data_IF_550343402620
#
_entry.id   IF_550343402620
#
_cell.length_a   1.000
_cell.length_b   1.000
_cell.length_c   1.000
_cell.angle_alpha   90.00
_cell.angle_beta   90.00
_cell.angle_gamma   90.00
#
_symmetry.space_group_name_H-M   'P 1'
#
loop_
_entity.id
_entity.type
_entity.pdbx_description
1 polymer ?
#
# COMPACT_ATOMS: atom_id res chain seq x y z
N UNK A 1 15.21 -3.80 19.38
CA UNK A 1 14.18 -2.96 19.94
C UNK A 1 13.68 -2.72 18.37
N UNK A 2 12.25 -2.70 18.71
CA UNK A 2 11.37 -1.80 17.38
C UNK A 2 11.79 -0.58 17.80
N UNK A 3 10.65 0.74 16.61
CA UNK A 3 10.89 1.77 16.70
C UNK A 3 9.80 2.13 17.02
N UNK A 4 9.43 3.12 17.80
CA UNK A 4 8.70 3.75 17.72
C UNK A 4 7.80 4.94 16.41
N UNK A 5 6.71 4.81 16.32
CA UNK A 5 5.73 5.67 15.24
C UNK A 5 6.57 6.99 14.92
N UNK A 6 6.52 8.07 16.46
CA UNK A 6 6.88 8.98 15.81
C UNK A 6 8.16 8.78 15.99
N UNK A 7 9.27 7.95 16.37
CA UNK A 7 10.70 7.71 15.54
C UNK A 7 11.19 7.68 14.09
N UNK A 8 9.81 6.54 13.45
CA UNK A 8 9.97 6.56 12.07
C UNK A 8 9.25 8.29 11.33
N UNK A 9 8.55 8.59 12.07
CA UNK A 9 7.97 9.68 11.28
C UNK A 9 9.38 10.64 11.06
N UNK A 10 9.78 10.80 12.44
CA UNK A 10 11.18 11.94 12.44
C UNK A 10 12.18 11.43 11.85
N UNK A 11 12.70 10.18 11.47
CA UNK A 11 13.57 9.74 10.77
C UNK A 11 13.22 9.58 8.87
N UNK A 12 11.41 9.78 8.73
CA UNK A 12 11.57 10.00 7.47
C UNK A 12 11.57 11.69 7.08
N UNK A 13 11.20 12.44 7.93
CA UNK A 13 11.13 13.72 8.03
C UNK A 13 12.60 14.18 7.73
N UNK A 14 13.29 13.75 8.45
CA UNK A 14 15.20 14.26 8.34
C UNK A 14 15.26 14.23 7.47
N UNK A 15 15.27 12.46 6.70
CA UNK A 15 15.28 12.12 5.12
C UNK A 15 14.88 13.81 4.47
N UNK A 16 13.50 13.53 4.01
CA UNK A 16 12.63 15.11 3.57
C UNK A 16 13.33 16.06 3.36
N UNK A 17 13.78 16.45 4.97
CA UNK A 17 13.68 17.99 5.00
C UNK A 17 15.32 18.58 4.47
N UNK A 18 16.58 17.56 4.09
CA UNK A 18 17.52 17.62 4.31
C UNK A 18 17.96 18.15 2.34
N UNK A 19 16.71 17.57 1.37
CA UNK A 19 17.07 18.12 0.42
C UNK A 19 15.57 19.27 -0.28
N UNK A 20 14.83 19.27 0.53
CA UNK A 20 14.05 20.04 -0.18
C UNK A 20 13.44 21.32 1.14
N UNK A 21 13.59 22.71 0.32
CA UNK A 21 12.94 23.70 1.01
C UNK A 21 11.39 23.36 1.21
N UNK A 22 11.19 22.36 2.03
CA UNK A 22 9.70 21.79 2.79
C UNK A 22 8.57 23.08 2.96
N UNK A 23 8.15 23.20 1.79
CA UNK A 23 6.66 24.17 2.05
C UNK A 23 6.54 23.70 3.91
N UNK A 24 6.51 24.53 5.25
CA UNK A 24 5.36 24.14 5.58
C UNK A 24 4.26 24.49 5.46
N UNK A 25 3.55 23.38 5.03
CA UNK A 25 2.41 23.95 4.93
C UNK A 25 1.82 24.33 6.27
N UNK A 26 0.93 24.95 6.03
CA UNK A 26 0.46 26.27 7.62
C UNK A 26 -0.78 24.89 8.23
N UNK A 27 -1.05 23.54 7.45
CA UNK A 27 -2.08 22.79 8.04
C UNK A 27 -1.63 22.79 9.73
N UNK A 28 -2.84 22.87 10.57
CA UNK A 28 -3.06 22.60 12.05
C UNK A 28 -2.97 20.96 11.92
N UNK A 29 -2.09 20.33 12.49
CA UNK A 29 -1.22 19.34 13.21
C UNK A 29 -2.95 18.90 13.92
N UNK A 30 -3.74 17.58 13.49
CA UNK A 30 -5.00 16.89 14.23
C UNK A 30 -4.46 16.93 15.94
N UNK A 31 -5.37 17.57 16.41
CA UNK A 31 -5.46 17.31 17.62
C UNK A 31 -5.49 15.50 18.50
N UNK A 32 -4.93 14.95 19.45
CA UNK A 32 -5.50 13.78 19.66
C UNK A 32 -7.36 13.47 19.60
N UNK A 33 -8.25 14.77 20.14
CA UNK A 33 -9.36 14.24 20.30
C UNK A 33 -9.97 14.35 19.13
N UNK A 34 -9.51 15.25 18.04
CA UNK A 34 -10.12 15.09 16.49
C UNK A 34 -9.78 13.97 16.16
N UNK A 35 -8.77 13.19 16.58
CA UNK A 35 -8.55 11.95 15.51
C UNK A 35 -9.77 10.50 16.72
N UNK A 36 -9.28 10.81 17.60
CA UNK A 36 -10.67 9.98 18.33
C UNK A 36 -11.85 9.75 18.24
N UNK A 37 -12.11 11.71 17.63
CA UNK A 37 -13.91 11.66 17.13
C UNK A 37 -13.69 11.32 15.47
N UNK A 38 -12.72 11.06 14.74
CA UNK A 38 -12.85 10.26 13.33
C UNK A 38 -13.17 8.50 13.55
N UNK A 39 -12.60 8.60 14.40
CA UNK A 39 -12.70 6.45 15.15
C UNK A 39 -14.01 6.58 14.84
N UNK A 40 -14.73 7.33 16.30
CA UNK A 40 -16.05 7.62 16.83
C UNK A 40 -16.74 7.76 15.59
N UNK A 41 -17.09 8.70 14.71
CA UNK A 41 -18.17 9.14 14.16
C UNK A 41 -18.05 8.32 12.67
N UNK A 42 -16.60 7.48 12.53
CA UNK A 42 -16.45 6.48 11.24
C UNK A 42 -16.95 4.53 11.72
N UNK A 43 -16.95 4.79 13.41
CA UNK A 43 -17.67 3.34 13.81
C UNK A 43 -16.30 2.68 13.10
N UNK A 44 -15.67 2.97 12.94
CA UNK A 44 -13.67 2.22 12.77
C UNK A 44 -13.17 1.92 14.41
N UNK A 45 -12.46 1.29 14.43
CA UNK A 45 -12.19 0.16 15.78
C UNK A 45 -10.40 1.63 15.60
N UNK A 46 -10.69 1.97 17.51
CA UNK A 46 -9.54 3.14 17.61
C UNK A 46 -8.28 2.38 17.35
N UNK A 47 -7.14 2.98 16.40
CA UNK A 47 -6.03 2.26 16.42
C UNK A 47 -5.06 3.25 16.72
N UNK A 48 -3.81 2.99 17.71
CA UNK A 48 -3.16 3.96 18.42
C UNK A 48 -2.42 3.98 17.98
N UNK A 49 -1.90 3.29 16.22
CA UNK A 49 -0.77 4.02 15.59
C UNK A 49 -1.45 5.07 15.00
N UNK A 50 -2.42 4.82 14.49
CA UNK A 50 -2.78 6.04 13.85
C UNK A 50 -2.96 7.28 14.64
N UNK A 51 -3.43 7.22 15.82
CA UNK A 51 -3.28 8.67 16.86
C UNK A 51 -1.75 9.05 17.07
N UNK A 52 -0.98 7.69 16.89
CA UNK A 52 0.69 8.63 16.97
C UNK A 52 1.41 9.22 15.57
N UNK A 53 0.29 8.44 14.59
CA UNK A 53 0.73 9.25 13.26
C UNK A 53 0.29 10.79 13.13
N UNK A 54 -1.33 10.61 12.96
CA UNK A 54 -1.42 12.57 12.81
C UNK A 54 -1.17 13.58 13.48
N UNK A 55 -0.68 13.19 14.46
CA UNK A 55 -0.25 14.42 15.60
C UNK A 55 1.72 14.92 15.16
N UNK A 56 2.22 14.13 14.51
CA UNK A 56 3.22 13.82 14.28
C UNK A 56 3.61 13.98 12.31
N UNK A 57 2.74 14.27 11.75
CA UNK A 57 2.36 14.30 10.01
C UNK A 57 1.69 15.23 9.60
N UNK A 58 2.25 16.36 9.53
CA UNK A 58 1.51 17.72 8.39
C UNK A 58 2.32 17.99 7.42
N UNK A 59 2.84 17.09 6.85
CA UNK A 59 3.14 17.16 5.46
C UNK A 59 3.06 16.06 4.23
N UNK A 60 2.62 17.10 3.24
CA UNK A 60 2.98 15.87 2.09
C UNK A 60 4.45 15.52 1.97
N UNK A 61 4.89 14.33 1.95
CA UNK A 61 5.66 13.96 1.80
C UNK A 61 5.53 13.70 -0.22
N UNK A 62 6.48 14.25 -1.22
CA UNK A 62 6.82 14.53 -2.28
C UNK A 62 5.91 13.46 -3.31
N UNK A 63 4.82 13.90 -3.56
CA UNK A 63 3.51 12.80 -3.50
C UNK A 63 2.74 11.67 -2.90
N UNK A 64 3.66 11.49 -1.77
CA UNK A 64 2.38 10.89 -0.68
C UNK A 64 2.19 11.21 0.63
N UNK A 65 0.76 11.79 0.26
CA UNK A 65 0.17 12.88 1.30
C UNK A 65 -0.89 11.64 2.25
N UNK A 66 -0.26 12.07 3.58
CA UNK A 66 -1.49 11.55 4.58
C UNK A 66 -2.19 12.52 4.69
N UNK A 67 -3.71 11.72 4.57
CA UNK A 67 -4.77 12.22 4.71
C UNK A 67 -4.95 13.24 5.96
N UNK A 68 -5.73 14.54 5.79
CA UNK A 68 -6.03 15.15 7.60
C UNK A 68 -7.06 14.33 7.45
N UNK A 69 -7.46 14.33 8.95
CA UNK A 69 -8.89 13.75 9.27
C UNK A 69 -9.92 14.02 8.42
N UNK A 70 -10.21 15.83 8.31
CA UNK A 70 -11.46 15.87 7.36
C UNK A 70 -11.60 15.24 6.20
N UNK A 71 -10.21 15.01 5.04
CA UNK A 71 -9.94 14.29 4.07
C UNK A 71 -10.15 12.79 4.34
N UNK A 72 -10.04 12.01 5.28
CA UNK A 72 -10.44 10.52 6.02
C UNK A 72 -11.72 10.68 5.95
N UNK A 73 -12.32 11.35 6.46
CA UNK A 73 -14.04 11.60 6.31
C UNK A 73 -14.78 11.56 5.31
N UNK A 74 -14.13 12.47 4.55
CA UNK A 74 -14.87 12.71 3.33
C UNK A 74 -14.82 11.41 2.44
N UNK A 75 -13.37 10.70 2.27
CA UNK A 75 -12.87 9.87 1.45
C UNK A 75 -13.94 8.37 2.16
N UNK A 76 -13.67 8.25 3.02
CA UNK A 76 -14.71 7.27 3.57
C UNK A 76 -16.36 7.29 3.19
N UNK A 77 -17.15 8.14 3.56
CA UNK A 77 -18.36 8.64 3.12
C UNK A 77 -18.36 8.34 1.78
N UNK A 78 -17.46 9.02 0.74
CA UNK A 78 -18.09 8.63 -0.69
C UNK A 78 -17.56 7.19 -1.09
N UNK A 79 -16.81 6.04 -0.68
CA UNK A 79 -16.31 4.95 -0.55
C UNK A 79 -17.74 4.61 -0.52
N UNK A 80 -18.19 4.50 0.85
CA UNK A 80 -19.20 3.66 1.05
C UNK A 80 -20.70 3.96 0.55
N UNK A 81 -20.38 5.55 -0.50
CA UNK A 81 -21.80 5.77 -0.90
C UNK A 81 -21.72 4.81 -2.63
N UNK A 82 -20.07 4.48 -2.66
CA UNK A 82 -20.17 4.14 -4.39
C UNK A 82 -20.26 2.74 -4.27
N UNK A 83 -20.10 1.93 -2.90
CA UNK A 83 -20.78 0.15 -3.16
C UNK A 83 -21.28 0.13 -3.10
N UNK A 84 -22.81 0.86 -3.92
CA UNK A 84 -23.62 0.28 -4.68
C UNK A 84 -23.50 0.09 -6.48
N UNK A 85 -22.22 0.24 -6.96
CA UNK A 85 -22.01 0.28 -7.90
C UNK A 85 -21.48 -1.11 -8.41
N UNK A 86 -22.23 -1.79 -9.46
CA UNK A 86 -21.67 -3.04 -10.02
C UNK A 86 -20.38 -3.41 -10.21
N UNK A 87 -19.28 -2.95 -10.42
CA UNK A 87 -17.36 -3.03 -10.83
C UNK A 87 -17.23 -3.46 -9.49
N UNK A 88 -17.86 -3.33 -8.14
CA UNK A 88 -16.94 -3.81 -7.24
C UNK A 88 -17.03 -5.04 -7.32
N UNK A 89 -16.23 -5.98 -7.28
CA UNK A 89 -16.63 -7.51 -7.07
C UNK A 89 -16.65 -8.11 -5.58
N UNK A 90 -17.77 -8.56 -4.92
CA UNK A 90 -17.97 -8.36 -3.97
C UNK A 90 -17.65 -8.33 -2.39
N UNK A 91 -16.27 -9.04 -2.39
CA UNK A 91 -15.65 -9.64 -1.06
C UNK A 91 -14.56 -8.15 -1.44
N UNK A 92 -14.08 -8.07 -2.29
CA UNK A 92 -13.04 -6.74 -2.29
C UNK A 92 -14.02 -5.13 -2.00
N UNK A 93 -14.86 -4.84 -2.32
CA UNK A 93 -15.95 -4.29 -1.88
C UNK A 93 -16.30 -3.93 -0.79
N UNK A 94 -16.45 -5.08 0.17
CA UNK A 94 -16.94 -5.46 1.48
C UNK A 94 -15.63 -5.04 2.38
N UNK A 95 -14.59 -5.29 1.86
CA UNK A 95 -13.48 -5.34 2.53
C UNK A 95 -12.98 -4.06 2.20
N UNK A 96 -12.90 -3.26 1.47
CA UNK A 96 -12.70 -1.75 1.14
C UNK A 96 -13.74 -0.76 2.35
N UNK A 97 -15.11 -0.93 2.21
CA UNK A 97 -15.33 -0.29 3.32
C UNK A 97 -15.33 -0.75 4.73
N UNK A 98 -14.78 -1.71 4.97
CA UNK A 98 -13.98 -1.59 6.05
C UNK A 98 -12.78 -1.14 6.24
N UNK A 99 -12.15 -0.57 5.70
CA UNK A 99 -10.90 -0.47 5.49
C UNK A 99 -11.15 1.67 5.74
N UNK A 100 -9.92 2.49 6.46
CA UNK A 100 -10.01 3.72 6.42
C UNK A 100 -8.62 3.94 5.75
N UNK A 101 -9.32 4.47 4.42
CA UNK A 101 -8.03 5.40 3.62
C UNK A 101 -7.33 6.50 4.27
N UNK A 102 -5.51 6.21 4.79
CA UNK A 102 -5.14 7.19 5.38
C UNK A 102 -4.49 8.07 4.76
N UNK A 103 -3.58 7.34 3.39
CA UNK A 103 -2.61 8.24 2.86
C UNK A 103 -3.57 8.21 0.60
N UNK A 104 -3.16 9.13 0.23
CA UNK A 104 -2.94 9.36 -1.36
C UNK A 104 -2.14 9.52 -2.25
N UNK A 105 -1.54 8.84 -2.99
CA UNK A 105 -0.15 9.02 -3.82
C UNK A 105 -0.90 8.99 -5.60
N UNK A 106 -0.92 10.11 -6.44
CA UNK A 106 -1.08 10.35 -7.96
C UNK A 106 -2.13 9.04 -7.94
N UNK A 107 -3.53 9.44 -7.46
CA UNK A 107 -4.86 8.57 -8.01
C UNK A 107 -5.00 7.36 -7.80
N UNK A 108 -3.76 6.97 -6.30
CA UNK A 108 -3.80 5.62 -5.55
C UNK A 108 -4.28 5.57 -4.50
N UNK A 109 -4.50 4.81 -3.50
CA UNK A 109 -4.84 5.05 -2.20
C UNK A 109 -3.78 4.34 -0.98
N UNK A 110 -3.93 4.60 0.10
CA UNK A 110 -3.39 3.34 0.80
C UNK A 110 -4.57 3.25 2.48
N UNK A 111 -5.10 2.37 2.01
CA UNK A 111 -5.84 1.80 3.09
C UNK A 111 -5.01 1.03 4.45
N UNK A 112 -6.27 1.30 5.92
CA UNK A 112 -6.37 0.05 6.73
C UNK A 112 -6.86 -0.42 7.55
N UNK A 113 -7.30 -1.84 7.22
CA UNK A 113 -8.22 -2.71 8.03
C UNK A 113 -8.04 -2.47 9.43
N UNK A 114 -9.18 -2.67 9.97
CA UNK A 114 -10.01 -2.80 11.54
C UNK A 114 -8.90 -3.69 12.49
N UNK A 115 -8.28 -4.66 11.46
CA UNK A 115 -7.20 -5.42 12.47
C UNK A 115 -5.39 -4.96 11.80
N UNK A 116 -5.60 -3.65 11.09
CA UNK A 116 -4.44 -2.75 11.33
C UNK A 116 -3.40 -3.38 10.07
N UNK A 117 -3.99 -4.17 9.20
CA UNK A 117 -3.14 -4.51 8.47
C UNK A 117 -3.37 -3.30 7.07
N UNK A 118 -2.01 -2.65 6.54
CA UNK A 118 -2.07 -1.89 5.49
C UNK A 118 -2.15 -2.65 4.01
N UNK A 119 -3.22 -1.63 2.79
CA UNK A 119 -3.56 -2.01 1.92
C UNK A 119 -3.14 -0.88 0.80
N UNK A 120 -2.57 -1.48 -0.57
CA UNK A 120 -2.60 -0.15 -1.35
C UNK A 120 -4.09 -0.95 -2.41
N UNK A 121 -4.79 0.50 -2.34
CA UNK A 121 -5.89 0.64 -3.22
C UNK A 121 -5.61 1.54 -4.78
N UNK A 122 -6.03 0.74 -5.78
CA UNK A 122 -6.42 1.36 -7.15
C UNK A 122 -7.79 1.95 -7.00
N UNK A 123 -8.41 3.10 -7.73
CA UNK A 123 -9.56 4.19 -7.75
C UNK A 123 -10.02 3.27 -8.71
N UNK A 124 -9.70 3.09 -10.04
CA UNK A 124 -10.51 2.80 -10.94
C UNK A 124 -10.89 1.95 -11.40
N UNK A 125 -10.04 0.51 -10.66
CA UNK A 125 -9.93 -0.66 -10.45
C UNK A 125 -10.36 -0.86 -9.40
N UNK A 126 -11.31 -1.46 -8.39
CA UNK A 126 -11.74 -1.52 -7.06
C UNK A 126 -10.91 -3.14 -6.88
N UNK A 127 -9.53 -2.98 -6.61
CA UNK A 127 -8.56 -4.18 -6.70
C UNK A 127 -7.56 -3.73 -5.19
N UNK A 128 -7.41 -4.37 -4.17
CA UNK A 128 -6.81 -3.76 -2.80
C UNK A 128 -5.74 -5.16 -3.02
N UNK A 129 -4.63 -4.24 -2.78
CA UNK A 129 -3.24 -5.56 -2.24
C UNK A 129 -2.80 -5.32 -0.95
N UNK A 130 -2.73 -6.39 -0.61
CA UNK A 130 -2.06 -6.56 1.03
C UNK A 130 -0.30 -5.94 0.84
N UNK A 131 -0.04 -5.28 1.50
CA UNK A 131 1.53 -4.79 2.02
C UNK A 131 2.04 -4.81 3.22
N UNK A 132 1.54 -5.16 4.21
CA UNK A 132 1.79 -4.94 5.03
C UNK A 132 0.76 -5.29 6.51
N UNK A 133 1.41 -6.37 7.15
CA UNK A 133 0.98 -6.72 8.13
C UNK A 133 -0.12 -5.72 9.22
N UNK A 134 1.09 -4.28 9.81
CA UNK A 134 0.28 -3.37 10.36
C UNK A 134 1.30 -2.21 9.70
N UNK A 135 0.43 -1.12 10.51
CA UNK A 135 1.00 0.46 10.14
C UNK A 135 2.46 0.85 10.30
N UNK A 136 3.16 -0.07 11.55
CA UNK A 136 4.58 0.31 11.66
C UNK A 136 5.75 -0.55 10.58
N UNK A 137 4.77 -1.25 10.34
CA UNK A 137 6.14 -2.66 9.34
C UNK A 137 5.88 -1.72 7.88
N UNK A 138 4.82 -0.99 7.86
CA UNK A 138 4.83 -0.25 6.40
C UNK A 138 5.59 1.14 6.65
N UNK A 139 5.32 1.78 8.17
CA UNK A 139 6.53 2.92 8.09
C UNK A 139 7.89 2.66 8.24
N UNK A 140 8.17 1.07 9.06
CA UNK A 140 9.69 0.98 8.27
C UNK A 140 10.28 0.70 6.94
N UNK A 141 9.65 0.12 6.59
CA UNK A 141 10.07 -0.16 5.14
C UNK A 141 9.77 1.46 4.32
N UNK A 142 8.56 2.29 4.61
CA UNK A 142 8.93 3.26 4.10
C UNK A 142 10.12 4.56 4.45
N UNK A 143 10.61 4.21 5.38
CA UNK A 143 11.13 5.15 6.55
C UNK A 143 12.89 4.44 5.82
N UNK A 144 13.06 3.03 5.55
CA UNK A 144 14.05 2.54 4.68
C UNK A 144 13.85 2.76 3.71
N UNK A 145 13.12 2.86 3.20
CA UNK A 145 13.50 3.26 1.29
C UNK A 145 13.98 4.71 0.97
N UNK A 146 13.25 5.44 1.69
CA UNK A 146 13.80 6.59 1.86
C UNK A 146 15.08 6.65 1.73
N UNK A 147 15.38 6.35 3.35
CA UNK A 147 17.18 6.04 3.62
C UNK A 147 17.93 5.98 2.83
N UNK A 148 17.53 4.84 2.08
CA UNK A 148 18.01 3.88 0.94
C UNK A 148 18.37 5.19 -0.49
N UNK A 149 17.32 5.94 -1.08
CA UNK A 149 17.19 6.87 -1.77
C UNK A 149 18.12 7.73 -1.13
N UNK A 150 18.14 8.52 -0.22
CA UNK A 150 19.11 9.94 0.04
C UNK A 150 20.36 9.05 0.13
N UNK A 151 20.79 8.28 0.97
CA UNK A 151 22.22 8.03 0.69
C UNK A 151 22.94 7.41 -0.08
N UNK A 152 22.10 7.06 -1.46
CA UNK A 152 22.76 6.85 -2.53
C UNK A 152 22.62 8.19 -3.60
N UNK A 153 22.15 9.00 -3.21
CA UNK A 153 21.76 10.56 -4.28
C UNK A 153 20.81 10.03 -5.33
N UNK A 154 19.73 9.04 -5.17
CA UNK A 154 18.75 9.24 -5.80
C UNK A 154 17.15 9.46 -5.47
N UNK A 155 17.14 10.42 -4.45
CA UNK A 155 16.04 10.71 -3.79
C UNK A 155 15.51 11.74 -5.18
N UNK A 156 16.63 12.72 -5.88
CA UNK A 156 15.46 13.51 -6.81
C UNK A 156 15.31 12.93 -8.10
N UNK A 157 15.78 11.99 -8.32
CA UNK A 157 15.35 11.21 -9.02
C UNK A 157 13.97 10.54 -9.46
N UNK A 158 14.20 9.90 -8.17
CA UNK A 158 12.63 8.98 -7.63
C UNK A 158 11.70 9.95 -6.78
N UNK A 159 11.27 10.53 -7.49
CA UNK A 159 10.36 11.58 -6.77
C UNK A 159 9.09 11.19 -6.59
N UNK A 160 8.91 10.89 -5.05
CA UNK A 160 8.08 9.58 -4.62
C UNK A 160 7.70 8.35 -4.83
N UNK A 161 7.66 7.43 -3.44
CA UNK A 161 8.01 6.05 -3.71
C UNK A 161 6.31 5.40 -3.80
N UNK A 162 6.73 5.25 -5.11
CA UNK A 162 5.18 4.57 -5.79
C UNK A 162 5.23 3.05 -4.98
N UNK A 163 4.11 2.62 -4.34
CA UNK A 163 4.10 1.16 -4.20
C UNK A 163 4.45 0.55 -4.63
N UNK A 164 4.60 0.45 -5.87
CA UNK A 164 4.78 -0.61 -7.29
C UNK A 164 6.44 -0.35 -7.65
N UNK A 165 7.10 0.15 -6.55
CA UNK A 165 8.64 0.80 -6.72
C UNK A 165 9.34 -0.71 -6.23
N UNK A 166 10.31 -1.06 -7.13
CA UNK A 166 11.03 -2.71 -6.57
C UNK A 166 11.33 -2.48 -5.29
N UNK A 167 12.25 -1.46 -5.26
CA UNK A 167 13.18 -0.89 -3.97
C UNK A 167 12.24 -0.59 -2.53
N UNK A 168 10.96 -0.16 -2.68
CA UNK A 168 10.03 -0.46 -2.00
C UNK A 168 9.43 -1.63 -1.45
N UNK A 169 9.03 -2.13 -2.12
CA UNK A 169 8.44 -3.61 -2.48
C UNK A 169 9.49 -4.45 -1.88
N UNK A 170 10.84 -4.22 -2.04
CA UNK A 170 11.94 -5.03 -1.59
C UNK A 170 11.97 -4.74 0.54
N UNK A 171 11.91 -3.67 0.71
CA UNK A 171 11.67 -3.19 1.87
C UNK A 171 10.34 -3.36 2.46
N UNK A 172 9.24 -3.61 1.71
CA UNK A 172 8.49 -4.46 2.53
C UNK A 172 8.48 -5.75 3.22
N UNK A 173 9.16 -6.46 1.85
CA UNK A 173 9.29 -7.93 2.00
C UNK A 173 10.25 -8.21 3.34
N UNK A 174 11.21 -7.37 3.47
CA UNK A 174 12.31 -7.11 4.49
C UNK A 174 11.69 -7.36 5.77
N UNK A 175 10.42 -6.18 5.63
CA UNK A 175 9.87 -6.06 7.43
C UNK A 175 8.81 -6.64 7.24
N UNK A 176 7.85 -7.26 6.60
CA UNK A 176 6.69 -8.40 6.25
C UNK A 176 7.06 -9.73 5.51
N UNK A 177 8.00 -10.34 5.97
CA UNK A 177 8.33 -11.89 5.91
C UNK A 177 7.12 -12.74 6.11
N UNK A 178 6.61 -12.64 7.38
CA UNK A 178 5.35 -13.53 7.72
C UNK A 178 4.28 -13.55 6.36
N UNK A 179 4.27 -11.95 5.66
CA UNK A 179 2.83 -11.87 5.03
C UNK A 179 3.53 -12.46 3.80
N UNK A 180 4.43 -12.74 3.23
CA UNK A 180 5.37 -13.62 2.06
C UNK A 180 4.80 -15.16 2.45
N UNK A 181 5.51 -15.35 3.60
CA UNK A 181 5.10 -16.48 3.86
C UNK A 181 3.93 -17.48 4.05
N UNK A 182 3.03 -16.35 4.64
CA UNK A 182 1.55 -16.65 4.28
C UNK A 182 0.94 -16.64 2.85
N UNK A 183 1.20 -15.51 2.18
CA UNK A 183 0.77 -15.59 0.65
C UNK A 183 1.80 -17.06 0.23
N UNK A 184 2.77 -17.19 0.08
CA UNK A 184 2.91 -18.41 -0.42
C UNK A 184 2.43 -20.01 0.01
N UNK A 185 1.92 -20.10 1.31
CA UNK A 185 1.15 -21.24 2.01
C UNK A 185 -0.48 -20.87 1.34
N UNK A 186 -0.66 -19.83 1.20
CA UNK A 186 -1.67 -19.45 0.39
C UNK A 186 -2.31 -19.97 -0.77
N UNK A 187 -1.03 -19.38 -1.67
CA UNK A 187 -1.07 -20.22 -3.14
C UNK A 187 -0.78 -21.62 -3.22
N UNK A 188 -0.19 -22.11 -2.34
CA UNK A 188 -0.18 -23.30 -2.17
C UNK A 188 -1.58 -24.38 -2.34
N UNK A 189 -2.29 -23.81 -1.29
CA UNK A 189 -3.21 -24.53 -0.72
C UNK A 189 -4.61 -23.86 -2.07
N UNK A 190 -4.63 -23.28 -3.22
CA UNK A 190 -4.78 -23.06 -4.42
C UNK A 190 -4.59 -23.77 -5.53
N UNK A 191 -3.47 -24.20 -5.44
CA UNK A 191 -3.31 -25.39 -6.74
C UNK A 191 -4.09 -26.01 -7.40
N UNK A 192 -5.49 -27.04 -6.50
CA UNK A 192 -6.13 -27.57 -7.07
C UNK A 192 -7.54 -26.58 -6.63
N UNK A 193 -7.71 -25.53 -6.99
CA UNK A 193 -8.88 -25.37 -6.82
C UNK A 193 -9.54 -24.71 -7.89
N UNK A 194 -10.98 -25.37 -8.46
CA UNK A 194 -11.67 -24.92 -9.98
C UNK A 194 -11.89 -23.97 -10.35
N UNK A 195 -12.17 -23.10 -8.90
CA UNK A 195 -13.18 -21.56 -8.80
C UNK A 195 -12.20 -20.57 -8.52
N UNK A 196 -10.65 -20.96 -8.63
CA UNK A 196 -9.96 -19.73 -8.27
C UNK A 196 -9.70 -18.66 -9.86
N UNK A 197 -9.96 -17.62 -9.28
CA UNK A 197 -9.89 -16.10 -10.63
C UNK A 197 -8.68 -16.15 -10.41
N UNK A 198 -8.41 -14.88 -11.43
CA UNK A 198 -7.40 -14.44 -11.79
C UNK A 198 -7.27 -13.02 -10.58
N UNK A 199 -8.25 -12.51 -10.47
CA UNK A 199 -8.25 -11.70 -9.44
C UNK A 199 -7.04 -11.58 -7.52
N UNK A 200 -8.01 -13.37 -7.33
CA UNK A 200 -7.71 -13.61 -6.09
C UNK A 200 -6.11 -14.26 -6.38
N UNK A 201 -5.57 -14.52 -7.94
CA UNK A 201 -3.97 -14.55 -7.61
C UNK A 201 -3.54 -13.41 -7.65
N UNK A 202 -4.35 -12.25 -8.51
CA UNK A 202 -3.59 -10.86 -8.67
C UNK A 202 -3.12 -10.39 -7.13
N UNK A 203 -4.41 -10.38 -6.56
CA UNK A 203 -4.55 -9.94 -4.85
C UNK A 203 -3.37 -11.02 -4.43
N UNK A 204 -3.27 -12.01 -4.17
CA UNK A 204 -2.24 -12.45 -3.68
C UNK A 204 -0.97 -12.37 -3.34
N UNK A 205 -0.61 -12.62 -5.52
CA UNK A 205 0.98 -12.36 -5.68
C UNK A 205 1.86 -11.13 -5.47
N UNK A 206 0.52 -9.97 -4.85
CA UNK A 206 1.45 -8.74 -4.99
C UNK A 206 2.59 -8.75 -3.58
N UNK A 207 2.45 -9.14 -2.60
CA UNK A 207 3.99 -9.29 -1.61
C UNK A 207 5.27 -10.06 -2.48
N UNK A 208 4.49 -10.89 -3.47
CA UNK A 208 5.85 -11.67 -3.91
C UNK A 208 6.46 -11.25 -5.76
N UNK A 209 5.95 -10.25 -5.90
CA UNK A 209 6.65 -9.63 -6.63
C UNK A 209 7.69 -8.99 -6.80
N UNK A 210 8.71 -9.15 -7.76
CA UNK A 210 9.58 -8.69 -7.75
C UNK A 210 10.25 -7.68 -8.71
N UNK A 211 11.18 -7.24 -9.63
CA UNK A 211 11.31 -6.43 -10.10
C UNK A 211 11.08 -6.61 -11.72
N UNK A 212 10.64 -7.86 -11.87
CA UNK A 212 10.24 -8.31 -13.12
C UNK A 212 8.76 -9.18 -12.95
N UNK A 213 7.91 -7.83 -12.44
CA UNK A 213 6.55 -8.23 -11.58
C UNK A 213 5.58 -9.62 -12.64
N UNK A 214 6.00 -9.25 -13.67
CA UNK A 214 5.26 -10.21 -14.85
C UNK A 214 5.78 -11.52 -15.07
N UNK A 215 7.11 -11.67 -14.69
CA UNK A 215 7.79 -13.07 -14.76
C UNK A 215 7.33 -13.78 -13.21
N UNK A 216 7.39 -12.98 -12.62
CA UNK A 216 7.02 -13.81 -11.03
C UNK A 216 5.87 -13.59 -10.98
N UNK A 217 4.74 -12.97 -11.90
CA UNK A 217 3.28 -13.18 -11.48
C UNK A 217 2.99 -14.26 -12.23
N UNK A 218 3.70 -14.57 -13.68
CA UNK A 218 3.33 -15.56 -14.73
C UNK A 218 3.62 -16.82 -14.21
N UNK A 219 5.34 -16.90 -13.54
CA UNK A 219 5.21 -18.30 -12.40
C UNK A 219 4.25 -18.32 -11.71
N UNK A 220 3.95 -18.07 -10.65
CA UNK A 220 2.85 -17.81 -9.99
C UNK A 220 1.22 -18.82 -10.38
N UNK A 221 1.07 -17.69 -11.36
CA UNK A 221 0.20 -18.27 -12.40
C UNK A 221 0.11 -19.70 -13.37
N UNK A 222 1.20 -19.88 -13.51
CA UNK A 222 1.53 -21.49 -14.43
C UNK A 222 1.62 -22.43 -13.54
N UNK A 223 1.85 -22.19 -12.22
CA UNK A 223 2.07 -23.05 -10.53
C UNK A 223 0.62 -23.24 -9.77
N UNK A 224 0.19 -22.80 -10.34
CA UNK A 224 -1.72 -22.62 -10.28
C UNK A 224 -2.45 -23.62 -11.22
N UNK A 225 -3.25 -25.04 -11.16
CA UNK A 225 -3.39 -25.09 -12.22
C UNK A 225 -4.57 -24.99 -13.31
N UNK A 226 -4.32 -23.72 -13.91
CA UNK A 226 -5.32 -22.58 -14.14
C UNK A 226 -5.93 -23.71 -15.77
N UNK A 227 -6.76 -23.53 -15.96
CA UNK A 227 -7.16 -23.49 -17.36
C UNK A 227 -6.54 -22.64 -18.18
N UNK A 228 -6.50 -23.14 -19.50
CA UNK A 228 -5.67 -21.92 -21.17
C UNK A 228 -6.22 -21.22 -20.97
N UNK A 229 -7.32 -20.32 -20.49
CA UNK A 229 -8.51 -18.76 -21.01
C UNK A 229 -7.54 -18.34 -19.84
N UNK A 230 -7.45 -19.25 -18.47
CA UNK A 230 -7.19 -18.44 -17.42
C UNK A 230 -5.59 -17.69 -17.63
N UNK A 231 -5.01 -18.61 -17.90
CA UNK A 231 -3.34 -18.97 -18.40
C UNK A 231 -3.11 -17.04 -19.01
N UNK A 232 -3.89 -17.29 -20.59
CA UNK A 232 -4.10 -16.11 -21.57
C UNK A 232 -4.29 -14.63 -20.87
N UNK A 233 -5.45 -14.55 -20.13
CA UNK A 233 -6.25 -13.36 -18.98
C UNK A 233 -4.71 -13.13 -18.28
N UNK A 234 -4.44 -14.08 -18.03
CA UNK A 234 -3.10 -13.92 -16.44
C UNK A 234 -1.81 -13.30 -17.18
N UNK A 235 -1.82 -13.83 -18.67
CA UNK A 235 -0.48 -13.02 -19.02
C UNK A 235 -1.02 -11.34 -19.97
N UNK A 236 -2.29 -11.41 -19.62
CA UNK A 236 -2.69 -10.02 -20.56
C UNK A 236 -2.27 -8.92 -19.37
N UNK A 237 -2.88 -9.61 -17.52
CA UNK A 237 -3.05 -8.69 -16.17
C UNK A 237 -1.67 -8.99 -16.14
N UNK A 238 -0.60 -9.54 -16.24
CA UNK A 238 0.47 -9.48 -16.16
C UNK A 238 1.07 -8.70 -16.69
N UNK A 239 1.16 -8.13 -18.41
CA UNK A 239 1.30 -7.38 -19.22
C UNK A 239 0.64 -5.98 -18.43
N UNK A 240 -0.44 -5.80 -18.07
CA UNK A 240 -1.12 -5.04 -17.47
C UNK A 240 -0.45 -4.44 -16.35
N UNK A 241 -0.27 -5.72 -15.60
CA UNK A 241 0.47 -4.67 -14.10
C UNK A 241 1.74 -4.27 -14.50
N UNK A 242 2.79 -4.83 -15.74
CA UNK A 242 4.04 -4.23 -16.00
C UNK A 242 3.89 -3.12 -16.72
N UNK A 243 3.22 -2.78 -16.50
CA UNK A 243 2.50 -1.38 -17.31
C UNK A 243 2.04 0.05 -16.32
N UNK A 244 1.19 -0.75 -15.41
CA UNK A 244 0.95 0.21 -13.50
C UNK A 244 1.99 0.26 -12.59
N UNK A 245 2.57 -0.85 -12.56
CA UNK A 245 3.36 -1.32 -11.63
C UNK A 245 4.76 -0.21 -12.28
N UNK A 246 5.31 0.89 -11.99
CA UNK A 246 6.18 1.51 -12.73
C UNK A 246 7.79 1.04 -11.97
N UNK A 247 7.85 0.13 -12.94
CA UNK A 247 9.55 -0.61 -13.17
C UNK A 247 10.16 0.86 -12.85
N UNK A 248 10.70 0.87 -11.39
CA UNK A 248 12.44 1.51 -11.88
C UNK A 248 12.95 0.12 -11.78
N UNK A 249 13.79 -0.31 -13.11
CA UNK A 249 14.51 -1.45 -13.42
C UNK A 249 15.55 -1.06 -12.36
N UNK A 250 15.73 -2.14 -11.58
CA UNK A 250 17.19 -2.18 -10.28
C UNK A 250 18.21 -1.72 -11.11
N UNK A 251 18.29 -1.98 -12.65
CA UNK A 251 19.29 -1.98 -13.45
C UNK A 251 19.31 -0.78 -14.26
N UNK A 252 18.33 0.51 -14.15
CA UNK A 252 18.65 1.82 -14.06
C UNK A 252 19.35 2.61 -13.09
N UNK A 253 19.22 1.60 -11.77
CA UNK A 253 19.82 2.68 -10.73
C UNK A 253 21.04 1.54 -10.40
N UNK A 254 21.68 1.15 -11.27
CA UNK A 254 23.28 0.66 -10.69
C UNK A 254 24.11 1.07 -12.14
#
# INVERSE_FOLDING_TARGET
MENSIRELVTKIEAVIASDLIVCASDRLVASEDDVRNLFSNLSFPYLKELEQLYPCLDYLLYHFKILSVNEIYEYHKMWKDQTSDPRFIDDVAIELVSCLIFADYKDLYYAISKDGKVYYVAFLDPIMFPISKDLRSFLNAFADTYTYLYEHGLYNKHVGINPGDSLFRQMLRKHNPELVESTIRELDTLKNDPDLSIEKILNLSWPLLDSNSANTFFSIAENVNLDDRIRENAREQGEFLSQWIGIADPTELE
#
